data_IF_918891217846
#
_entry.id   IF_918891217846
#
_cell.length_a   1.000
_cell.length_b   1.000
_cell.length_c   1.000
_cell.angle_alpha   90.00
_cell.angle_beta   90.00
_cell.angle_gamma   90.00
#
_symmetry.space_group_name_H-M   'P 1'
#
loop_
_entity.id
_entity.type
_entity.pdbx_description
1 polymer ?
#
# COMPACT_ATOMS: atom_id res chain seq x y z
N UNK A 1 -22.01 20.14 20.76
CA UNK A 1 -20.72 20.69 20.88
C UNK A 1 -19.81 20.22 21.71
N UNK A 2 -18.52 21.14 21.48
CA UNK A 2 -17.46 19.45 21.99
C UNK A 2 -16.32 20.88 22.75
N UNK A 3 -15.59 20.21 24.25
CA UNK A 3 -14.60 21.08 24.30
C UNK A 3 -13.77 20.23 24.57
N UNK A 4 -12.48 21.16 24.94
CA UNK A 4 -11.04 20.57 25.54
C UNK A 4 -11.01 20.81 27.04
N UNK A 5 -10.14 19.67 27.50
CA UNK A 5 -9.95 20.05 28.69
C UNK A 5 -8.64 19.56 28.99
N UNK A 6 -7.52 19.99 29.95
CA UNK A 6 -6.51 19.09 30.60
C UNK A 6 -6.94 18.15 31.57
N UNK A 7 -6.71 16.98 31.54
CA UNK A 7 -7.02 15.75 32.76
C UNK A 7 -6.00 14.79 32.90
N UNK A 8 -6.42 14.43 34.52
CA UNK A 8 -5.61 13.46 34.92
C UNK A 8 -6.22 11.85 34.56
N UNK A 9 -6.13 10.83 33.94
CA UNK A 9 -6.55 9.54 33.92
C UNK A 9 -5.83 8.32 34.58
N UNK A 10 -6.24 8.00 35.01
CA UNK A 10 -5.34 6.13 35.02
C UNK A 10 -6.77 5.20 34.25
N UNK A 11 -5.83 4.16 33.26
CA UNK A 11 -6.52 3.82 32.47
C UNK A 11 -7.36 2.49 33.04
N UNK A 12 -8.15 1.76 33.22
CA UNK A 12 -8.69 1.15 34.46
C UNK A 12 -7.89 -0.46 33.73
N UNK A 13 -7.79 -0.19 32.62
CA UNK A 13 -6.95 -1.98 31.68
C UNK A 13 -6.16 -1.50 30.81
N UNK A 14 -5.74 -2.36 30.11
CA UNK A 14 -4.88 -2.43 28.55
C UNK A 14 -5.67 -3.27 28.37
N UNK A 15 -6.23 -3.57 27.04
CA UNK A 15 -7.36 -4.53 25.96
C UNK A 15 -6.32 -4.66 25.16
N UNK A 16 -6.61 -5.68 24.40
CA UNK A 16 -6.15 -6.00 22.69
C UNK A 16 -7.52 -6.06 21.72
N UNK A 17 -7.62 -5.64 20.85
CA UNK A 17 -8.66 -5.53 19.82
C UNK A 17 -9.36 -6.65 19.89
N UNK A 18 -8.55 -8.27 19.92
CA UNK A 18 -9.45 -9.42 19.91
C UNK A 18 -10.33 -9.24 21.29
N UNK A 19 -9.73 -9.46 22.27
CA UNK A 19 -10.47 -8.95 23.44
C UNK A 19 -11.77 -7.48 23.83
N UNK A 20 -11.34 -6.80 23.08
CA UNK A 20 -12.67 -6.11 22.80
C UNK A 20 -13.84 -6.76 22.40
N UNK A 21 -13.54 -6.98 21.30
CA UNK A 21 -14.04 -7.15 20.12
C UNK A 21 -14.84 -8.64 20.25
N UNK A 22 -14.54 -9.66 21.14
CA UNK A 22 -14.85 -10.61 21.93
C UNK A 22 -16.01 -10.25 22.49
N UNK A 23 -15.74 -9.35 23.40
CA UNK A 23 -16.34 -8.58 24.52
C UNK A 23 -17.56 -8.22 24.00
N UNK A 24 -17.91 -7.59 22.50
CA UNK A 24 -18.79 -7.18 22.00
C UNK A 24 -20.11 -8.49 21.45
N UNK A 25 -19.14 -8.96 21.59
CA UNK A 25 -19.58 -10.88 20.83
C UNK A 25 -19.94 -11.62 22.42
N UNK A 26 -20.09 -10.92 23.42
CA UNK A 26 -20.61 -11.28 25.00
C UNK A 26 -19.63 -12.40 25.22
N UNK A 27 -18.65 -12.77 25.02
CA UNK A 27 -17.45 -13.38 25.28
C UNK A 27 -16.56 -12.68 25.88
N UNK A 28 -16.83 -12.64 27.39
CA UNK A 28 -16.17 -11.67 28.35
C UNK A 28 -15.15 -12.31 29.46
N UNK A 29 -13.97 -11.57 29.49
CA UNK A 29 -12.73 -12.37 30.23
C UNK A 29 -12.28 -12.18 31.54
N UNK A 30 -11.50 -12.25 32.68
CA UNK A 30 -11.03 -11.59 33.68
C UNK A 30 -11.03 -9.86 33.55
N UNK A 31 -10.31 -9.48 32.20
CA UNK A 31 -10.10 -7.92 32.18
C UNK A 31 -11.26 -6.92 31.41
N UNK A 32 -12.19 -8.15 30.65
CA UNK A 32 -13.42 -7.42 30.33
C UNK A 32 -14.89 -6.93 31.08
N UNK A 33 -14.92 -8.03 31.44
CA UNK A 33 -15.96 -8.55 32.62
C UNK A 33 -16.10 -7.42 33.32
N UNK A 34 -15.29 -6.82 34.26
CA UNK A 34 -15.35 -5.27 34.96
C UNK A 34 -16.02 -4.15 33.84
N UNK A 35 -16.01 -4.34 32.84
CA UNK A 35 -15.71 -3.23 31.76
C UNK A 35 -17.16 -3.86 30.87
N UNK A 36 -17.69 -4.56 31.09
CA UNK A 36 -19.48 -4.91 30.02
C UNK A 36 -19.92 -3.68 29.88
N UNK A 37 -20.23 -3.16 30.70
CA UNK A 37 -21.09 -1.58 30.49
C UNK A 37 -20.52 -0.31 29.29
N UNK A 38 -19.28 -0.23 30.15
CA UNK A 38 -18.72 0.78 29.49
C UNK A 38 -18.23 0.38 27.66
N UNK A 39 -17.55 -1.04 27.76
CA UNK A 39 -17.22 -1.41 26.01
C UNK A 39 -18.92 -1.84 25.21
N UNK A 40 -19.74 -2.27 25.96
CA UNK A 40 -21.21 -1.86 25.13
C UNK A 40 -21.70 -0.61 25.08
N UNK A 41 -21.38 0.39 25.50
CA UNK A 41 -21.69 1.84 25.80
C UNK A 41 -20.64 2.80 24.04
N UNK A 42 -19.83 2.24 24.15
CA UNK A 42 -18.10 2.62 23.24
C UNK A 42 -18.64 1.84 22.17
N UNK A 43 -19.51 0.48 21.78
CA UNK A 43 -19.76 -0.22 20.83
C UNK A 43 -21.03 0.86 20.38
N UNK A 44 -21.88 0.35 20.90
CA UNK A 44 -23.37 1.74 20.54
C UNK A 44 -22.55 2.59 19.85
N UNK A 45 -22.12 3.51 20.20
CA UNK A 45 -21.40 4.69 19.41
C UNK A 45 -20.77 4.27 18.47
N UNK A 46 -19.91 3.63 18.24
CA UNK A 46 -19.27 2.75 17.16
C UNK A 46 -20.74 2.76 15.63
N UNK A 47 -21.57 1.72 16.31
CA UNK A 47 -22.56 1.78 15.46
C UNK A 47 -23.42 2.98 14.95
N UNK A 48 -23.41 4.15 15.76
CA UNK A 48 -23.81 5.29 15.37
C UNK A 48 -22.91 6.05 14.39
N UNK A 49 -21.65 5.86 14.66
CA UNK A 49 -20.56 6.49 14.07
C UNK A 49 -20.60 5.79 12.27
N UNK A 50 -20.65 4.62 12.35
CA UNK A 50 -21.00 3.72 10.87
C UNK A 50 -22.05 4.71 10.10
N UNK A 51 -23.35 4.96 10.67
CA UNK A 51 -24.30 5.73 9.94
C UNK A 51 -23.93 6.87 9.66
N UNK A 52 -22.84 7.84 10.20
CA UNK A 52 -22.48 9.32 10.05
C UNK A 52 -21.24 8.73 9.06
N UNK A 53 -20.15 7.51 9.07
CA UNK A 53 -19.44 7.67 8.02
C UNK A 53 -20.23 7.57 6.54
N UNK A 54 -21.30 6.25 6.61
CA UNK A 54 -21.58 6.33 5.57
C UNK A 54 -22.26 7.41 4.95
N UNK A 55 -22.31 8.18 5.53
CA UNK A 55 -23.46 9.58 4.79
C UNK A 55 -22.19 10.36 4.42
N UNK A 56 -21.37 10.25 5.28
CA UNK A 56 -20.02 11.73 4.89
C UNK A 56 -18.92 10.80 3.78
N UNK A 57 -19.38 9.38 3.25
CA UNK A 57 -19.06 8.23 1.92
C UNK A 57 -17.03 8.63 1.87
N UNK A 58 -16.30 8.89 3.00
CA UNK A 58 -14.96 8.38 2.56
C UNK A 58 -14.57 7.51 1.66
N UNK A 59 -13.28 7.99 0.80
CA UNK A 59 -12.95 6.79 0.08
C UNK A 59 -12.73 5.72 0.46
N UNK A 60 -13.43 4.50 -0.48
CA UNK A 60 -13.17 3.45 0.39
C UNK A 60 -12.31 2.36 -0.51
N UNK A 61 -11.24 2.69 -0.34
CA UNK A 61 -10.24 1.55 -1.42
C UNK A 61 -9.75 0.41 -0.05
N UNK A 62 -10.28 -1.03 0.08
CA UNK A 62 -10.02 -2.04 -0.17
C UNK A 62 -8.24 -2.47 -0.36
N UNK A 63 -7.40 -1.89 0.70
CA UNK A 63 -5.93 -2.37 0.63
C UNK A 63 -5.58 -3.37 1.62
N UNK A 64 -5.49 -4.27 1.56
CA UNK A 64 -5.48 -5.09 2.78
C UNK A 64 -4.03 -5.20 3.15
N UNK A 65 -3.59 -5.42 3.93
CA UNK A 65 -2.37 -4.95 4.88
C UNK A 65 -2.04 -6.16 5.17
N UNK A 66 -0.57 -6.73 4.86
CA UNK A 66 0.19 -7.52 5.31
C UNK A 66 1.08 -7.79 6.81
N UNK A 67 1.04 -8.61 7.47
CA UNK A 67 1.65 -8.91 8.62
C UNK A 67 2.74 -10.11 7.98
N UNK A 68 4.17 -9.50 8.61
CA UNK A 68 5.26 -9.88 8.87
C UNK A 68 5.60 -10.65 9.65
N UNK A 69 5.45 -11.74 10.12
CA UNK A 69 5.80 -12.93 11.46
C UNK A 69 7.09 -13.21 11.25
N UNK A 70 8.14 -12.68 12.76
CA UNK A 70 9.38 -13.29 12.58
C UNK A 70 9.75 -14.03 13.72
N UNK A 71 10.59 -15.00 13.85
CA UNK A 71 10.94 -15.89 14.78
C UNK A 71 11.41 -14.99 16.08
N UNK A 72 12.31 -15.37 16.90
CA UNK A 72 12.98 -14.34 17.94
C UNK A 72 14.89 -14.63 17.43
N UNK A 73 14.81 -15.04 16.76
CA UNK A 73 16.01 -14.96 15.31
C UNK A 73 16.04 -14.20 14.26
N UNK A 74 14.67 -12.95 14.55
CA UNK A 74 14.69 -12.53 13.18
C UNK A 74 14.41 -12.81 11.88
N UNK A 75 14.26 -14.12 12.00
CA UNK A 75 13.57 -14.79 10.34
C UNK A 75 12.50 -14.77 10.24
N UNK A 76 12.09 -14.60 9.52
CA UNK A 76 10.50 -14.44 8.82
C UNK A 76 10.02 -15.99 8.88
N UNK A 77 8.62 -16.45 9.66
CA UNK A 77 7.85 -17.33 9.77
C UNK A 77 6.94 -17.67 9.29
N UNK A 78 6.35 -16.28 9.09
CA UNK A 78 4.82 -16.79 7.64
C UNK A 78 4.83 -15.17 7.45
N UNK A 79 4.19 -14.73 6.36
CA UNK A 79 3.32 -13.72 5.76
C UNK A 79 2.02 -13.89 5.83
N UNK A 80 1.02 -12.79 6.65
CA UNK A 80 -0.05 -12.94 6.68
C UNK A 80 -1.26 -11.49 6.30
N UNK A 81 -2.45 -11.82 5.98
CA UNK A 81 -3.27 -10.52 5.62
C UNK A 81 -3.83 -10.46 7.17
N UNK A 82 -3.60 -8.57 7.97
CA UNK A 82 -4.29 -8.79 8.79
C UNK A 82 -4.86 -8.71 8.68
N UNK A 83 -6.16 -9.02 9.88
CA UNK A 83 -7.61 -8.98 9.94
C UNK A 83 -8.11 -7.86 10.53
N UNK A 84 -8.75 -7.13 9.84
CA UNK A 84 -9.48 -5.57 10.72
C UNK A 84 -10.90 -6.25 11.47
N UNK A 85 -11.04 -6.43 12.51
CA UNK A 85 -12.18 -6.63 12.64
C UNK A 85 -12.56 -5.33 13.68
N UNK A 86 -13.97 -4.92 13.97
CA UNK A 86 -14.86 -4.02 14.11
C UNK A 86 -14.41 -3.62 15.68
N UNK A 87 -13.71 -3.88 16.32
CA UNK A 87 -12.82 -2.79 17.32
C UNK A 87 -11.78 -2.11 16.69
N UNK A 88 -10.47 -2.73 15.63
CA UNK A 88 -10.14 -1.35 15.11
C UNK A 88 -10.59 -0.40 14.99
N UNK A 89 -12.14 -0.64 13.94
CA UNK A 89 -12.91 0.70 13.30
C UNK A 89 -13.30 1.44 14.30
N UNK A 90 -13.78 0.68 15.63
CA UNK A 90 -14.25 1.41 16.45
C UNK A 90 -13.18 2.96 17.00
N UNK A 91 -11.99 1.86 17.39
CA UNK A 91 -10.97 3.47 17.57
C UNK A 91 -10.61 4.36 16.96
N UNK A 92 -10.63 4.05 15.27
CA UNK A 92 -10.26 4.92 14.41
C UNK A 92 -10.91 5.58 14.14
N UNK A 93 -12.27 5.25 14.37
CA UNK A 93 -13.69 6.71 14.19
C UNK A 93 -13.89 7.60 15.43
N UNK A 94 -13.38 6.86 16.27
CA UNK A 94 -13.24 7.94 17.40
C UNK A 94 -11.99 8.94 17.52
N UNK A 95 -11.01 8.15 16.91
CA UNK A 95 -9.95 9.04 16.77
C UNK A 95 -10.31 10.24 15.45
N UNK A 96 -11.11 9.53 14.52
CA UNK A 96 -11.41 10.99 13.69
C UNK A 96 -12.09 11.79 14.23
N UNK A 97 -12.90 11.31 15.18
CA UNK A 97 -13.69 12.37 15.55
C UNK A 97 -12.85 13.52 16.67
N UNK A 98 -12.05 13.25 17.29
CA UNK A 98 -11.04 13.35 17.92
C UNK A 98 -10.36 14.61 17.20
N UNK A 99 -9.47 14.33 15.74
CA UNK A 99 -8.86 14.77 15.21
C UNK A 99 -9.82 16.11 14.23
N UNK A 100 -10.75 15.94 14.04
CA UNK A 100 -11.84 16.82 13.51
C UNK A 100 -12.73 17.70 14.89
N UNK A 101 -12.60 17.58 15.94
CA UNK A 101 -12.73 18.26 16.95
C UNK A 101 -11.55 19.73 17.16
N UNK A 102 -10.44 18.99 17.59
CA UNK A 102 -9.28 19.51 16.90
C UNK A 102 -9.09 20.50 16.18
N UNK A 103 -9.15 20.11 15.37
CA UNK A 103 -8.68 21.38 13.82
C UNK A 103 -10.00 22.66 14.08
N UNK A 104 -11.45 21.98 14.36
CA UNK A 104 -12.56 22.95 14.43
C UNK A 104 -12.65 23.74 15.64
N UNK A 105 -11.96 23.38 16.64
CA UNK A 105 -11.53 24.33 18.04
C UNK A 105 -10.93 25.49 17.88
N UNK A 106 -9.47 24.67 17.12
CA UNK A 106 -8.39 25.50 16.50
C UNK A 106 -8.60 26.88 15.93
N UNK A 107 -9.76 26.56 14.93
CA UNK A 107 -9.97 27.52 13.92
C UNK A 107 -10.90 28.48 14.28
N UNK A 108 -11.99 28.15 15.29
CA UNK A 108 -12.72 28.83 15.93
C UNK A 108 -12.29 29.64 16.56
N UNK A 109 -11.63 29.60 17.31
CA UNK A 109 -10.51 30.45 18.16
C UNK A 109 -9.05 31.22 17.51
N UNK A 110 -9.25 30.87 16.08
CA UNK A 110 -8.46 31.88 15.14
C UNK A 110 -6.96 31.67 15.50
N UNK A 111 -6.17 30.39 16.11
CA UNK A 111 -5.14 29.76 16.17
C UNK A 111 -4.71 29.13 15.31
N UNK A 112 -3.56 29.25 14.95
CA UNK A 112 -2.33 28.35 14.19
C UNK A 112 -2.42 27.14 13.98
N UNK A 113 -2.12 25.91 13.23
CA UNK A 113 -2.37 25.13 13.42
C UNK A 113 -1.49 24.12 12.33
N UNK A 114 -0.87 22.41 12.11
CA UNK A 114 -0.87 22.10 11.16
C UNK A 114 -2.23 21.42 10.75
N UNK A 115 -2.77 21.12 9.71
CA UNK A 115 -3.84 20.49 9.03
C UNK A 115 -2.90 19.46 8.41
N UNK A 116 -4.01 18.16 8.60
CA UNK A 116 -3.33 16.82 7.55
C UNK A 116 -4.44 17.10 6.28
N UNK A 117 -3.68 18.00 5.14
CA UNK A 117 -4.34 17.75 3.90
C UNK A 117 -4.06 16.98 3.19
N UNK A 118 -5.32 16.17 2.23
CA UNK A 118 -4.89 15.79 1.66
C UNK A 118 -6.27 16.01 0.36
N UNK A 119 -5.39 16.54 -0.81
CA UNK A 119 -6.46 17.53 -2.21
C UNK A 119 -6.96 16.40 -3.11
N UNK A 120 -7.89 17.14 -4.17
CA UNK A 120 -8.80 16.34 -5.04
C UNK A 120 -7.26 16.01 -6.18
N UNK A 121 -7.47 14.74 -6.76
CA UNK A 121 -7.10 14.42 -8.05
C UNK A 121 -6.81 15.61 -9.05
N UNK A 122 -5.36 15.65 -9.39
CA UNK A 122 -5.16 16.90 -10.18
C UNK A 122 -6.65 16.34 -11.79
N UNK A 123 -6.51 17.06 -12.74
CA UNK A 123 -7.34 17.17 -13.59
C UNK A 123 -6.69 15.96 -14.72
N UNK A 124 -5.25 15.64 -14.70
CA UNK A 124 -4.99 14.80 -15.72
C UNK A 124 -5.09 13.39 -14.72
N UNK A 125 -5.01 13.40 -13.69
CA UNK A 125 -5.13 11.81 -13.06
C UNK A 125 -6.53 11.58 -13.09
N UNK A 126 -7.46 12.59 -13.16
CA UNK A 126 -9.03 12.03 -13.23
C UNK A 126 -9.11 11.77 -14.68
N UNK A 127 -8.70 12.10 -15.92
CA UNK A 127 -8.55 11.57 -17.08
C UNK A 127 -8.17 10.67 -17.43
N UNK A 128 -7.30 10.48 -17.02
CA UNK A 128 -6.65 8.63 -16.71
C UNK A 128 -7.46 7.73 -16.20
N UNK A 129 -7.91 8.05 -15.12
CA UNK A 129 -9.22 7.56 -14.02
C UNK A 129 -10.51 7.00 -15.43
N UNK A 130 -10.64 8.11 -15.92
CA UNK A 130 -12.04 8.09 -17.05
C UNK A 130 -11.17 7.16 -18.02
N UNK A 131 -9.98 7.22 -18.93
CA UNK A 131 -10.14 6.53 -19.78
C UNK A 131 -10.04 5.28 -18.92
N UNK A 132 -9.39 4.85 -18.02
CA UNK A 132 -9.16 2.85 -17.63
C UNK A 132 -11.23 2.47 -17.35
N UNK A 133 -11.81 3.47 -16.54
CA UNK A 133 -13.36 3.24 -16.89
C UNK A 133 -14.17 3.27 -17.50
N UNK A 134 -13.93 3.98 -18.48
CA UNK A 134 -14.22 3.51 -20.50
C UNK A 134 -13.86 2.17 -20.76
N UNK A 135 -12.56 2.41 -20.78
CA UNK A 135 -12.18 1.07 -21.40
C UNK A 135 -12.82 -0.56 -20.75
N UNK A 136 -13.12 -0.32 -19.42
CA UNK A 136 -13.97 -1.44 -18.72
C UNK A 136 -15.66 -1.74 -18.88
N UNK A 137 -15.86 -0.57 -19.57
CA UNK A 137 -17.59 -0.11 -19.63
C UNK A 137 -17.84 0.83 -18.64
N UNK A 138 -17.27 1.11 -17.66
CA UNK A 138 -18.02 2.04 -16.64
C UNK A 138 -17.84 3.68 -16.45
N UNK A 139 -18.29 3.77 -15.80
CA UNK A 139 -18.38 5.24 -16.37
C UNK A 139 -18.43 6.26 -15.04
N UNK A 140 -17.07 7.20 -15.01
CA UNK A 140 -17.13 7.80 -14.50
C UNK A 140 -17.49 9.65 -15.24
N UNK A 141 -18.31 9.76 -14.96
CA UNK A 141 -18.84 11.55 -15.21
C UNK A 141 -18.28 12.85 -15.40
N UNK A 142 -18.22 13.39 -16.42
CA UNK A 142 -17.31 14.54 -16.35
C UNK A 142 -18.20 16.10 -16.03
N UNK A 143 -17.17 16.96 -15.64
CA UNK A 143 -18.27 18.09 -15.33
C UNK A 143 -18.68 18.34 -14.00
N UNK A 144 -19.23 17.06 -13.10
CA UNK A 144 -19.16 17.45 -12.01
C UNK A 144 -18.03 17.58 -10.87
N UNK A 145 -18.90 18.15 -9.54
CA UNK A 145 -17.33 18.65 -8.87
C UNK A 145 -17.65 17.09 -8.09
N UNK A 146 -16.12 17.01 -7.97
CA UNK A 146 -15.41 15.42 -7.59
C UNK A 146 -16.03 15.15 -6.30
N UNK A 147 -16.68 14.56 -5.73
CA UNK A 147 -16.78 13.73 -4.19
C UNK A 147 -16.55 12.32 -4.22
N UNK A 148 -15.60 11.97 -3.12
CA UNK A 148 -15.04 10.38 -3.17
C UNK A 148 -16.17 9.50 -3.37
N UNK A 149 -17.71 10.13 -2.98
CA UNK A 149 -19.06 9.24 -3.62
C UNK A 149 -19.05 8.13 -4.84
N UNK A 150 -18.38 9.42 -5.89
CA UNK A 150 -18.29 9.43 -7.16
C UNK A 150 -17.62 7.76 -7.34
N UNK A 151 -16.37 7.99 -6.83
CA UNK A 151 -15.59 7.44 -6.90
C UNK A 151 -15.81 5.99 -6.32
N UNK A 152 -16.27 5.92 -4.99
CA UNK A 152 -16.79 4.76 -4.81
C UNK A 152 -18.07 4.01 -5.38
N UNK A 153 -18.63 4.48 -5.95
CA UNK A 153 -19.83 4.19 -7.12
C UNK A 153 -18.92 3.67 -8.07
N UNK A 154 -17.73 4.47 -8.65
CA UNK A 154 -17.10 3.46 -9.89
C UNK A 154 -16.70 2.32 -8.89
N UNK A 155 -15.62 2.46 -7.43
CA UNK A 155 -15.48 1.35 -7.36
C UNK A 155 -16.47 -0.14 -7.24
N UNK A 156 -17.61 0.27 -6.64
CA UNK A 156 -18.80 -0.66 -6.42
C UNK A 156 -19.34 -1.40 -7.69
N UNK A 157 -19.41 -0.40 -9.07
CA UNK A 157 -19.17 -1.09 -10.02
C UNK A 157 -18.01 -2.02 -10.60
N UNK A 158 -17.00 -1.94 -10.25
CA UNK A 158 -16.08 -2.97 -10.56
C UNK A 158 -15.90 -3.72 -9.27
N UNK A 159 -16.32 -3.68 -8.72
CA UNK A 159 -16.40 -4.58 -7.08
C UNK A 159 -17.10 -6.61 -7.81
N UNK A 160 -16.15 -7.27 -7.73
CA UNK A 160 -16.36 -8.76 -8.55
C UNK A 160 -16.15 -9.04 -9.90
N UNK A 161 -16.24 -8.03 -10.69
CA UNK A 161 -15.47 -7.96 -11.98
C UNK A 161 -14.18 -8.30 -12.34
N UNK A 162 -14.19 -8.96 -13.07
CA UNK A 162 -12.28 -9.11 -13.94
C UNK A 162 -11.72 -7.58 -13.66
N UNK A 163 -12.40 -6.27 -13.72
CA UNK A 163 -11.99 -5.22 -13.45
C UNK A 163 -11.55 -4.38 -12.24
N UNK A 164 -12.08 -5.34 -11.28
CA UNK A 164 -12.18 -4.69 -9.66
C UNK A 164 -11.13 -4.17 -9.09
N UNK A 165 -10.10 -4.79 -9.52
CA UNK A 165 -8.45 -4.75 -8.92
C UNK A 165 -8.10 -3.52 -9.84
N UNK A 166 -8.29 -3.30 -11.33
CA UNK A 166 -7.64 -2.58 -12.08
C UNK A 166 -8.09 -0.71 -11.80
N UNK A 167 -9.49 -1.33 -11.62
CA UNK A 167 -10.34 -0.04 -11.01
C UNK A 167 -9.51 0.72 -10.10
N UNK A 168 -9.39 -0.04 -8.47
CA UNK A 168 -8.85 0.30 -7.05
C UNK A 168 -7.44 1.04 -7.77
N UNK A 169 -7.00 -0.26 -8.52
CA UNK A 169 -5.23 0.58 -8.28
C UNK A 169 -5.18 1.81 -9.22
N UNK A 170 -6.11 1.89 -10.27
CA UNK A 170 -6.23 3.13 -11.13
C UNK A 170 -6.85 4.44 -10.15
N UNK A 171 -7.80 4.38 -10.22
CA UNK A 171 -7.76 5.42 -8.56
C UNK A 171 -7.23 5.30 -7.43
N UNK A 172 -6.80 4.30 -6.51
CA UNK A 172 -5.28 4.76 -5.75
C UNK A 172 -4.07 5.52 -6.58
N UNK A 173 -3.90 5.50 -7.88
CA UNK A 173 -2.99 6.09 -8.11
C UNK A 173 -3.66 7.66 -8.79
N UNK A 174 -4.57 7.82 -8.60
CA UNK A 174 -5.02 8.83 -9.31
C UNK A 174 -5.05 9.64 -7.98
N UNK A 175 -5.35 9.19 -6.99
CA UNK A 175 -5.29 9.78 -5.97
C UNK A 175 -3.99 10.69 -5.48
N UNK A 176 -3.86 12.03 -4.89
CA UNK A 176 -2.66 12.80 -3.97
C UNK A 176 -2.10 12.11 -2.68
N UNK A 177 -0.46 12.28 -2.37
CA UNK A 177 -0.18 12.03 -1.54
C UNK A 177 -0.94 12.81 0.02
N UNK A 178 -1.49 12.57 1.14
CA UNK A 178 -1.70 13.43 2.03
C UNK A 178 -0.18 14.09 2.54
N UNK A 179 -0.72 15.21 2.93
CA UNK A 179 0.79 16.23 3.61
C UNK A 179 0.52 17.46 4.72
N UNK A 180 1.16 17.58 5.60
CA UNK A 180 0.75 18.91 6.59
C UNK A 180 1.21 20.05 6.10
N UNK A 181 0.47 20.70 6.19
CA UNK A 181 0.15 22.10 6.01
C UNK A 181 -0.32 23.26 6.57
N UNK A 182 -0.37 24.37 7.28
CA UNK A 182 -1.11 25.15 7.68
C UNK A 182 -2.61 26.02 7.49
N UNK A 183 -2.15 25.77 6.07
CA UNK A 183 -3.64 26.38 5.01
C UNK A 183 -4.19 25.32 5.30
N UNK A 184 -5.61 25.28 5.12
CA UNK A 184 -6.43 24.43 5.09
C UNK A 184 -7.00 23.83 3.69
N UNK A 185 -6.51 22.63 3.11
CA UNK A 185 -7.34 22.66 1.86
C UNK A 185 -8.29 21.36 2.09
N UNK A 186 -9.15 20.65 3.01
CA UNK A 186 -9.41 19.68 2.95
C UNK A 186 -8.58 18.42 3.15
N UNK A 187 -9.50 17.60 3.32
CA UNK A 187 -9.14 16.23 3.53
C UNK A 187 -10.13 14.61 2.53
N UNK A 188 -10.22 14.91 1.38
CA UNK A 188 -10.45 14.65 0.27
C UNK A 188 -11.33 13.18 0.52
N UNK A 189 -10.25 12.01 0.74
CA UNK A 189 -10.05 10.71 0.94
C UNK A 189 -10.75 10.59 2.42
N UNK A 190 -11.23 11.31 3.16
CA UNK A 190 -11.92 11.21 4.16
C UNK A 190 -13.19 11.36 4.36
N UNK A 191 -13.61 12.92 2.76
CA UNK A 191 -14.39 13.34 2.81
C UNK A 191 -15.19 14.81 3.65
N UNK A 192 -13.89 14.95 4.30
CA UNK A 192 -13.55 15.92 5.50
C UNK A 192 -13.12 17.51 5.08
N UNK A 193 -14.30 18.59 5.63
CA UNK A 193 -13.27 19.74 5.23
C UNK A 193 -12.14 20.24 6.45
N UNK A 194 -12.44 20.05 6.90
CA UNK A 194 -10.92 20.03 8.02
C UNK A 194 -10.35 19.09 8.83
N UNK A 195 -9.17 18.68 9.12
CA UNK A 195 -8.54 17.41 10.00
C UNK A 195 -7.59 17.97 10.10
N UNK A 196 -6.81 17.63 11.47
CA UNK A 196 -5.68 17.63 12.28
C UNK A 196 -5.72 16.87 12.83
N UNK A 197 -4.07 15.94 12.83
CA UNK A 197 -3.91 14.73 13.58
C UNK A 197 -3.45 15.04 15.26
N UNK A 198 -4.48 14.66 16.21
CA UNK A 198 -4.44 14.77 17.63
C UNK A 198 -4.07 13.83 18.44
N UNK A 199 -4.56 13.01 18.07
CA UNK A 199 -4.22 11.31 18.87
C UNK A 199 -3.30 10.66 18.70
N UNK A 200 -2.14 11.05 18.70
CA UNK A 200 -1.06 10.86 18.87
C UNK A 200 0.68 11.71 18.87
N UNK A 201 0.47 12.49 19.96
CA UNK A 201 1.68 13.25 20.22
C UNK A 201 3.15 12.62 20.34
N UNK A 202 2.95 11.63 20.69
CA UNK A 202 4.21 10.26 21.53
C UNK A 202 4.44 10.33 20.24
N UNK A 203 4.29 9.94 18.76
CA UNK A 203 4.67 9.23 17.93
C UNK A 203 4.56 10.02 16.48
N UNK A 204 3.97 11.27 16.44
CA UNK A 204 3.80 12.37 15.61
C UNK A 204 4.28 13.45 15.85
N UNK A 205 5.14 14.66 15.01
CA UNK A 205 5.12 15.87 15.78
C UNK A 205 4.15 17.04 15.35
N UNK A 206 3.36 16.74 14.12
CA UNK A 206 1.88 17.32 14.02
C UNK A 206 0.79 17.37 14.94
N UNK A 207 1.38 15.94 15.92
CA UNK A 207 -0.27 16.54 17.11
C UNK A 207 0.75 16.78 18.13
N UNK A 208 1.75 17.05 18.42
CA UNK A 208 2.21 17.83 19.51
C UNK A 208 1.85 19.18 19.06
N UNK A 209 2.25 19.88 17.91
CA UNK A 209 1.94 21.53 17.43
C UNK A 209 0.40 21.31 17.71
N UNK A 210 -0.46 20.26 17.61
CA UNK A 210 -1.84 20.74 17.98
C UNK A 210 -2.33 20.74 19.03
N UNK A 211 -1.53 19.71 20.11
CA UNK A 211 -1.38 19.98 21.59
C UNK A 211 -1.44 21.73 22.16
N UNK A 212 0.02 21.80 21.46
CA UNK A 212 0.69 23.46 22.07
C UNK A 212 -0.79 24.38 21.78
N UNK A 213 -0.64 23.91 20.19
CA UNK A 213 -1.83 25.07 20.09
C UNK A 213 -3.38 25.24 20.50
N UNK A 214 -3.68 24.09 20.93
CA UNK A 214 -5.17 23.76 22.13
C UNK A 214 -4.79 24.50 23.84
N UNK A 215 -3.34 24.26 23.92
CA UNK A 215 -2.94 24.47 25.45
C UNK A 215 -2.77 26.09 24.73
N UNK A 216 -2.01 26.76 24.24
CA UNK A 216 -1.82 28.48 23.88
C UNK A 216 -3.74 28.72 23.52
N UNK A 217 -4.53 28.16 22.80
CA UNK A 217 -5.80 28.47 22.66
C UNK A 217 -6.64 28.71 23.80
N UNK A 218 -6.28 28.10 24.93
CA UNK A 218 -7.36 27.78 25.92
C UNK A 218 -7.10 28.50 27.42
N UNK A 219 -5.09 28.65 27.10
CA UNK A 219 -4.55 29.54 28.54
C UNK A 219 -4.00 28.26 29.47
N UNK A 220 -3.93 26.92 29.13
CA UNK A 220 -3.83 26.72 30.10
C UNK A 220 -2.59 25.99 30.62
N UNK A 221 -1.28 26.96 30.57
CA UNK A 221 0.02 27.01 30.82
C UNK A 221 1.35 27.72 29.75
N UNK A 222 2.15 27.72 30.37
CA UNK A 222 3.18 27.99 29.80
C UNK A 222 3.75 27.13 28.01
N UNK A 223 3.28 26.05 28.40
CA UNK A 223 3.80 25.07 27.13
C UNK A 223 2.86 25.00 26.28
N UNK A 224 2.69 25.93 25.77
CA UNK A 224 1.53 26.61 24.61
C UNK A 224 2.44 26.12 22.79
N UNK A 225 1.94 26.83 22.39
CA UNK A 225 2.68 26.83 20.90
C UNK A 225 3.35 28.31 21.00
N UNK A 226 4.87 28.18 20.32
CA UNK A 226 5.21 29.71 21.07
C UNK A 226 5.17 30.44 19.43
N UNK A 227 5.33 32.10 19.55
CA UNK A 227 5.80 32.27 18.59
C UNK A 227 6.80 31.74 17.01
N UNK A 228 7.53 31.27 17.74
CA UNK A 228 8.92 30.90 16.92
C UNK A 228 8.17 29.44 15.96
N UNK A 229 7.06 28.92 17.02
CA UNK A 229 6.24 27.43 16.34
C UNK A 229 5.61 28.15 15.04
N UNK A 230 4.77 29.17 15.63
CA UNK A 230 4.20 29.83 14.82
C UNK A 230 4.45 30.72 13.44
N UNK A 231 5.77 31.23 13.75
CA UNK A 231 6.86 31.82 12.33
C UNK A 231 7.12 30.80 11.49
N UNK A 232 7.69 29.83 11.88
CA UNK A 232 8.26 27.95 11.32
C UNK A 232 7.52 27.60 10.72
N UNK A 233 6.00 27.34 11.34
CA UNK A 233 5.06 26.50 11.13
C UNK A 233 4.92 25.75 9.54
N UNK A 234 4.86 26.55 8.69
CA UNK A 234 5.34 25.79 7.10
C UNK A 234 6.76 25.16 7.25
N UNK A 235 7.61 25.51 8.05
CA UNK A 235 8.94 24.84 7.16
C UNK A 235 8.87 23.29 8.18
N UNK A 236 8.27 23.70 9.39
CA UNK A 236 7.61 22.49 10.37
C UNK A 236 7.06 21.69 9.80
N UNK A 237 6.03 21.99 9.20
CA UNK A 237 5.13 21.04 8.06
C UNK A 237 5.98 20.37 7.12
N UNK A 238 6.61 20.63 6.28
CA UNK A 238 7.40 20.33 5.19
C UNK A 238 8.63 19.40 6.04
N UNK A 239 8.61 19.41 6.99
CA UNK A 239 9.85 18.39 7.76
C UNK A 239 9.46 17.08 8.38
N UNK A 240 7.92 17.57 8.57
CA UNK A 240 7.32 16.51 8.66
C UNK A 240 6.83 15.13 8.01
N UNK A 241 6.16 16.23 6.68
CA UNK A 241 6.03 15.31 5.60
C UNK A 241 7.19 14.92 4.93
N UNK A 242 8.00 15.24 4.90
CA UNK A 242 9.62 14.51 4.74
C UNK A 242 9.86 13.67 5.25
N UNK A 243 9.98 13.58 6.74
CA UNK A 243 10.32 12.57 7.49
C UNK A 243 9.37 11.32 7.72
N UNK A 244 7.82 11.37 7.38
CA UNK A 244 6.80 10.45 6.88
C UNK A 244 6.95 9.96 5.33
N UNK A 245 7.69 10.41 4.62
CA UNK A 245 7.96 10.26 3.47
C UNK A 245 9.04 9.04 3.70
N UNK A 246 10.27 9.64 4.48
CA UNK A 246 11.05 8.54 4.76
C UNK A 246 10.64 7.43 5.61
N UNK A 247 10.30 7.59 6.67
CA UNK A 247 9.77 6.94 7.23
C UNK A 247 8.74 5.18 6.14
N UNK A 248 7.95 5.59 5.57
CA UNK A 248 7.32 4.57 4.64
C UNK A 248 8.21 4.39 3.49
N UNK A 249 9.02 4.98 3.25
CA UNK A 249 10.24 4.19 2.23
C UNK A 249 11.29 3.32 3.06
N UNK A 250 11.60 3.81 4.16
CA UNK A 250 12.51 2.70 4.94
C UNK A 250 11.78 1.57 5.51
N UNK A 251 10.37 1.21 5.77
CA UNK A 251 9.54 0.68 6.00
C UNK A 251 9.11 -0.67 4.78
N UNK A 252 8.92 0.20 3.67
CA UNK A 252 8.79 -0.36 2.23
C UNK A 252 10.29 -1.32 2.21
N UNK A 253 11.34 -0.63 2.19
CA UNK A 253 12.26 -1.52 1.85
C UNK A 253 12.65 -2.55 2.78
N UNK A 254 12.14 -2.10 4.43
CA UNK A 254 12.45 -3.71 5.23
C UNK A 254 11.76 -4.33 4.62
N UNK A 255 9.88 -4.37 4.19
CA UNK A 255 9.29 -5.59 4.16
C UNK A 255 9.64 -6.20 2.85
N UNK A 256 10.44 -5.56 1.69
CA UNK A 256 10.91 -6.27 0.63
C UNK A 256 12.08 -6.98 0.95
N UNK A 257 13.05 -6.62 2.03
CA UNK A 257 14.22 -7.35 2.31
C UNK A 257 13.61 -8.42 3.12
N UNK A 258 12.29 -8.38 3.55
CA UNK A 258 11.94 -9.90 4.50
C UNK A 258 11.21 -10.57 3.69
N UNK A 259 10.72 -10.26 2.85
CA UNK A 259 9.61 -10.88 1.32
C UNK A 259 10.71 -11.73 0.80
N UNK A 260 11.87 -11.16 0.33
CA UNK A 260 12.89 -11.75 -0.53
C UNK A 260 13.63 -12.49 0.16
N UNK A 261 13.94 -12.41 1.35
CA UNK A 261 14.46 -13.67 2.18
C UNK A 261 13.46 -14.91 2.87
N UNK A 262 11.74 -14.47 2.96
CA UNK A 262 11.46 -15.95 3.44
C UNK A 262 10.86 -16.11 1.58
N UNK A 263 10.91 -15.39 0.23
CA UNK A 263 10.62 -16.02 -0.83
C UNK A 263 12.61 -16.79 -0.89
N UNK A 264 12.81 -16.69 -1.10
CA UNK A 264 14.74 -17.24 -1.13
C UNK A 264 14.43 -18.80 -1.27
N UNK A 265 14.17 -19.12 -0.26
CA UNK A 265 13.44 -20.73 -0.06
C UNK A 265 12.69 -21.57 -0.46
N UNK A 266 11.72 -20.86 -1.61
CA UNK A 266 11.29 -20.92 -2.74
C UNK A 266 11.72 -20.71 -4.21
N UNK A 267 12.59 -20.63 -4.35
CA UNK A 267 13.38 -20.22 -5.54
C UNK A 267 12.79 -21.55 -6.83
N UNK A 268 12.45 -21.21 -7.76
CA UNK A 268 11.94 -22.22 -8.94
C UNK A 268 10.55 -22.20 -8.87
N UNK A 269 10.09 -21.91 -7.37
CA UNK A 269 8.71 -22.19 -7.57
C UNK A 269 7.54 -21.20 -8.32
N UNK A 270 6.37 -21.32 -8.46
CA UNK A 270 5.36 -20.69 -9.75
C UNK A 270 4.42 -20.23 -8.24
N UNK A 271 4.18 -18.92 -8.85
CA UNK A 271 3.17 -18.26 -8.16
C UNK A 271 2.44 -17.65 -8.82
N UNK A 272 1.08 -17.34 -8.46
CA UNK A 272 0.15 -16.44 -8.96
C UNK A 272 0.04 -15.31 -8.24
N UNK A 273 -0.01 -14.13 -9.64
CA UNK A 273 0.11 -12.56 -9.23
C UNK A 273 -0.15 -11.61 -10.31
N UNK A 274 -0.50 -10.62 -10.07
CA UNK A 274 -1.14 -9.52 -11.19
C UNK A 274 0.18 -8.72 -11.60
N UNK A 275 0.13 -8.27 -12.67
CA UNK A 275 0.53 -7.00 -12.94
C UNK A 275 0.41 -5.67 -12.23
N UNK A 276 1.53 -5.29 -11.39
CA UNK A 276 1.25 -3.92 -10.45
C UNK A 276 1.83 -2.58 -11.21
N UNK A 277 2.95 -3.13 -12.35
CA UNK A 277 3.40 -1.97 -12.93
C UNK A 277 3.88 -2.30 -13.99
N UNK A 278 3.80 -1.31 -14.94
CA UNK A 278 4.98 -1.60 -16.17
C UNK A 278 5.95 -0.34 -16.42
N UNK A 279 6.88 -0.66 -16.99
CA UNK A 279 8.13 0.15 -17.73
C UNK A 279 8.83 -0.56 -18.74
N UNK A 280 9.42 0.65 -19.15
CA UNK A 280 10.49 0.55 -20.14
C UNK A 280 11.15 -1.24 -20.44
N UNK A 281 11.37 -1.20 -19.41
CA UNK A 281 12.66 -2.42 -19.10
C UNK A 281 12.11 -3.96 -18.35
N UNK A 282 10.54 -3.77 -18.11
CA UNK A 282 9.86 -5.00 -17.95
C UNK A 282 8.52 -4.40 -17.09
N UNK A 283 7.76 -5.69 -16.31
CA UNK A 283 6.93 -5.50 -15.88
C UNK A 283 6.76 -5.90 -14.45
N UNK A 284 6.33 -5.26 -13.36
CA UNK A 284 6.06 -5.33 -12.04
C UNK A 284 4.73 -6.67 -12.02
N UNK A 285 5.21 -7.82 -10.83
CA UNK A 285 4.16 -8.35 -10.93
C UNK A 285 4.32 -8.23 -9.22
N UNK A 286 2.90 -8.16 -8.58
CA UNK A 286 1.98 -8.52 -6.79
C UNK A 286 2.39 -10.12 -7.05
N UNK A 287 2.76 -10.69 -6.31
CA UNK A 287 2.03 -11.85 -5.72
C UNK A 287 0.56 -12.01 -4.57
N UNK A 288 0.29 -13.05 -5.23
CA UNK A 288 -0.82 -13.10 -4.32
C UNK A 288 -1.28 -13.22 -2.87
N UNK A 289 -0.23 -14.52 -2.50
CA UNK A 289 0.11 -15.40 -1.61
C UNK A 289 0.95 -13.96 -0.45
N UNK A 290 2.27 -13.87 -0.93
CA UNK A 290 2.50 -12.50 -0.22
C UNK A 290 2.97 -11.34 -0.21
N UNK A 291 2.66 -10.96 -1.31
CA UNK A 291 2.59 -9.54 -1.60
C UNK A 291 3.64 -8.89 -2.03
N UNK A 292 4.76 -9.36 -2.77
CA UNK A 292 5.80 -9.36 -2.82
C UNK A 292 5.78 -8.30 -4.42
N UNK A 293 6.27 -7.94 -4.71
CA UNK A 293 6.49 -7.24 -6.11
C UNK A 293 8.13 -7.68 -6.51
N UNK A 294 7.86 -8.25 -7.51
CA UNK A 294 8.96 -8.51 -8.11
C UNK A 294 9.21 -8.59 -9.72
N UNK A 295 10.36 -8.54 -10.32
CA UNK A 295 10.62 -7.97 -11.87
C UNK A 295 10.35 -9.16 -12.81
N UNK A 296 9.73 -8.88 -13.48
CA UNK A 296 9.86 -9.27 -14.83
C UNK A 296 10.61 -8.97 -15.80
N UNK A 297 11.75 -9.23 -15.97
CA UNK A 297 12.88 -8.00 -16.57
C UNK A 297 12.04 -8.09 -18.50
N UNK A 298 12.29 -7.48 -19.42
CA UNK A 298 11.38 -7.68 -21.03
C UNK A 298 12.05 -8.53 -21.48
N UNK A 299 13.54 -8.38 -21.47
CA UNK A 299 14.28 -9.45 -21.99
C UNK A 299 13.74 -11.09 -21.82
N UNK A 300 13.06 -11.12 -20.79
CA UNK A 300 12.81 -12.94 -20.33
C UNK A 300 10.67 -12.72 -21.30
N UNK A 301 10.58 -11.79 -20.94
CA UNK A 301 9.07 -11.58 -21.63
C UNK A 301 9.09 -12.52 -23.04
N UNK A 302 8.94 -13.36 -23.31
CA UNK A 302 8.82 -14.08 -24.48
C UNK A 302 9.97 -13.96 -25.59
N UNK A 303 9.50 -14.21 -26.94
CA UNK A 303 10.76 -14.33 -28.09
C UNK A 303 10.17 -12.84 -28.70
N UNK A 304 9.84 -11.90 -28.76
CA UNK A 304 10.10 -10.43 -29.45
C UNK A 304 10.53 -9.21 -29.23
N UNK A 305 10.28 -8.42 -29.94
CA UNK A 305 10.13 -7.37 -28.99
C UNK A 305 9.10 -6.28 -28.86
N UNK A 306 8.84 -5.83 -27.64
CA UNK A 306 7.96 -4.95 -26.85
C UNK A 306 7.99 -3.55 -26.38
N UNK A 307 7.39 -3.24 -27.03
CA UNK A 307 6.69 -1.45 -27.08
C UNK A 307 5.99 -1.15 -26.23
N UNK A 308 7.05 -0.02 -25.33
CA UNK A 308 6.24 0.63 -23.82
C UNK A 308 5.75 1.39 -24.79
N UNK A 309 4.24 1.39 -24.12
CA UNK A 309 3.21 2.61 -23.96
C UNK A 309 2.66 3.35 -22.75
N UNK A 310 3.42 4.29 -22.32
CA UNK A 310 3.47 4.75 -20.72
C UNK A 310 2.03 5.01 -20.80
N UNK A 311 1.54 5.65 -21.41
CA UNK A 311 0.04 6.62 -21.36
C UNK A 311 -0.70 5.17 -21.13
N UNK A 312 -0.88 4.71 -21.79
CA UNK A 312 -1.82 2.98 -21.79
C UNK A 312 -1.28 2.11 -20.65
N UNK A 313 -0.20 2.72 -20.25
CA UNK A 313 0.83 2.01 -18.89
C UNK A 313 0.86 0.11 -19.51
N UNK A 314 1.37 -0.44 -20.76
CA UNK A 314 1.10 -1.62 -21.35
C UNK A 314 2.84 -1.73 -22.37
N UNK A 315 2.94 -3.15 -22.41
CA UNK A 315 3.79 -3.51 -23.27
C UNK A 315 2.91 -4.54 -24.47
N UNK A 316 3.22 -3.81 -25.78
CA UNK A 316 2.82 -4.45 -26.68
C UNK A 316 3.48 -5.35 -27.59
N UNK A 317 3.87 -6.42 -27.78
CA UNK A 317 4.59 -7.13 -28.83
C UNK A 317 4.53 -6.79 -30.33
N UNK A 318 5.70 -6.57 -30.86
CA UNK A 318 5.28 -6.02 -32.37
C UNK A 318 5.00 -7.08 -33.56
N UNK A 319 5.35 -8.29 -33.11
CA UNK A 319 4.73 -9.53 -33.81
C UNK A 319 3.64 -10.07 -33.12
N UNK A 320 3.49 -10.65 -32.46
CA UNK A 320 2.48 -11.13 -31.80
C UNK A 320 0.88 -9.88 -31.49
N UNK A 321 0.87 -8.76 -31.42
CA UNK A 321 0.16 -7.75 -31.13
C UNK A 321 0.09 -8.10 -29.69
N UNK A 322 0.34 -9.42 -28.76
CA UNK A 322 -0.15 -9.50 -27.36
C UNK A 322 0.26 -8.26 -26.58
N UNK A 323 -0.65 -7.94 -25.78
CA UNK A 323 -0.85 -6.63 -25.11
C UNK A 323 -0.43 -7.34 -23.50
N UNK A 324 0.64 -6.53 -22.22
CA UNK A 324 0.90 -7.12 -21.43
C UNK A 324 0.37 -5.80 -20.47
N UNK A 325 -0.63 -5.65 -19.52
CA UNK A 325 -0.91 -4.57 -19.07
C UNK A 325 -1.09 -4.54 -17.70
N UNK A 326 -1.22 -3.20 -16.87
CA UNK A 326 -1.39 -3.70 -15.16
C UNK A 326 -2.75 -3.68 -15.31
N UNK A 327 -3.22 -5.08 -14.19
CA UNK A 327 -3.98 -5.56 -13.30
C UNK A 327 -4.18 -6.56 -14.41
N UNK A 328 -3.43 -7.31 -15.36
CA UNK A 328 -3.68 -8.76 -16.01
C UNK A 328 -3.27 -9.85 -14.88
N UNK A 329 -3.59 -10.94 -14.71
CA UNK A 329 -3.26 -12.18 -14.30
C UNK A 329 -2.53 -12.80 -14.56
N UNK A 330 -1.66 -13.31 -13.89
CA UNK A 330 -0.27 -13.95 -14.53
C UNK A 330 0.35 -15.08 -13.65
N UNK A 331 0.94 -15.76 -13.95
CA UNK A 331 1.56 -17.20 -13.59
C UNK A 331 2.97 -16.93 -13.68
N UNK A 332 3.87 -16.51 -12.40
CA UNK A 332 5.60 -15.99 -12.60
C UNK A 332 5.90 -16.93 -11.62
N UNK A 333 7.07 -17.51 -12.23
CA UNK A 333 8.43 -18.21 -11.34
C UNK A 333 9.57 -17.41 -11.10
N UNK A 334 9.12 -17.86 -9.48
CA UNK A 334 10.74 -17.33 -8.89
C UNK A 334 12.12 -17.40 -9.57
N UNK A 335 12.67 -16.28 -10.48
CA UNK A 335 13.87 -16.88 -10.78
C UNK A 335 15.08 -16.38 -10.18
N UNK A 336 15.11 -15.12 -9.38
CA UNK A 336 16.44 -15.26 -8.02
C UNK A 336 15.90 -14.26 -6.92
N UNK A 337 15.79 -14.25 -6.08
CA UNK A 337 15.57 -13.60 -4.44
C UNK A 337 16.72 -12.83 -3.77
N UNK A 338 16.91 -11.40 -3.81
CA UNK A 338 17.91 -10.97 -2.80
C UNK A 338 18.08 -10.42 -1.73
N UNK A 339 17.88 -11.20 -1.01
CA UNK A 339 17.57 -11.13 0.29
C UNK A 339 17.88 -9.28 1.40
N UNK A 340 19.17 -8.87 0.76
CA UNK A 340 19.99 -8.05 0.75
C UNK A 340 19.52 -6.66 0.54
N UNK A 341 19.11 -7.06 -1.00
CA UNK A 341 18.46 -6.05 -1.63
C UNK A 341 17.19 -5.87 -1.80
N UNK A 342 16.52 -6.81 -1.44
CA UNK A 342 14.78 -6.82 -1.37
C UNK A 342 14.17 -7.35 -2.43
N UNK A 343 15.62 -7.41 -3.66
CA UNK A 343 15.37 -8.13 -5.51
C UNK A 343 14.43 -8.86 -5.42
N UNK A 344 13.23 -9.08 -6.11
CA UNK A 344 12.72 -10.37 -6.78
C UNK A 344 13.10 -10.03 -8.05
N UNK A 345 13.42 -11.06 -9.27
CA UNK A 345 13.27 -11.37 -10.54
C UNK A 345 12.17 -12.60 -10.71
N UNK A 346 11.65 -12.20 -11.65
CA UNK A 346 10.52 -13.32 -11.72
C UNK A 346 10.69 -13.98 -13.51
N UNK A 347 10.25 -15.00 -13.99
CA UNK A 347 10.36 -15.34 -15.21
C UNK A 347 8.72 -15.26 -15.27
N UNK A 348 7.69 -15.11 -16.43
CA UNK A 348 6.31 -15.04 -16.82
C UNK A 348 6.04 -16.32 -17.44
N UNK A 349 5.68 -16.74 -17.04
CA UNK A 349 5.00 -18.01 -17.65
C UNK A 349 3.64 -17.78 -18.39
N UNK A 350 2.69 -17.46 -17.96
CA UNK A 350 1.41 -17.00 -18.13
C UNK A 350 1.01 -15.61 -18.30
N UNK A 351 -0.35 -14.98 -19.27
CA UNK A 351 -0.97 -13.98 -19.13
C UNK A 351 -2.35 -13.99 -19.33
N UNK A 352 -2.99 -14.05 -18.59
CA UNK A 352 -4.96 -14.39 -18.44
C UNK A 352 -4.83 -15.60 -18.40
N UNK A 353 -3.95 -16.76 -18.46
CA UNK A 353 -4.40 -18.30 -18.46
C UNK A 353 -3.48 -18.98 -19.90
N UNK A 354 -2.95 -17.29 -20.82
CA UNK A 354 -2.65 -18.10 -22.09
C UNK A 354 -0.94 -18.58 -21.86
N UNK A 355 -0.32 -19.34 -22.45
CA UNK A 355 1.03 -19.57 -22.79
C UNK A 355 2.07 -18.17 -23.24
N UNK A 356 3.08 -17.49 -22.89
CA UNK A 356 3.74 -16.74 -23.75
C UNK A 356 3.90 -16.98 -25.09
N UNK A 357 4.01 -16.58 -26.15
CA UNK A 357 3.64 -16.65 -27.63
C UNK A 357 5.24 -17.57 -27.77
N UNK A 358 5.87 -18.31 -27.73
CA UNK A 358 7.29 -18.92 -27.91
C UNK A 358 6.97 -19.00 -29.60
N UNK A 359 7.96 -18.52 -29.80
CA UNK A 359 8.50 -17.92 -31.12
C UNK A 359 8.44 -19.36 -31.80
N UNK A 360 7.26 -19.78 -32.48
CA UNK A 360 7.54 -20.59 -33.88
C UNK A 360 8.28 -20.63 -35.25
N UNK A 361 9.59 -20.72 -34.87
CA UNK A 361 10.49 -20.85 -35.72
C UNK A 361 12.09 -20.58 -35.86
N UNK A 362 12.56 -22.12 -35.95
CA UNK A 362 14.17 -22.34 -36.11
C UNK A 362 14.87 -22.95 -35.29
N UNK A 363 15.48 -24.04 -36.22
CA UNK A 363 15.76 -25.40 -34.80
C UNK A 363 16.75 -24.90 -34.10
N UNK A 364 16.73 -25.63 -33.30
CA UNK A 364 17.42 -25.18 -31.78
C UNK A 364 19.14 -25.20 -32.16
N UNK A 365 19.78 -24.74 -32.22
CA UNK A 365 21.30 -24.23 -32.54
C UNK A 365 21.89 -24.06 -31.29
N UNK A 366 22.25 -25.74 -30.59
CA UNK A 366 22.15 -25.79 -29.21
C UNK A 366 23.27 -25.00 -28.66
N UNK A 367 23.78 -24.82 -27.52
CA UNK A 367 24.13 -24.51 -26.61
C UNK A 367 25.20 -25.59 -26.41
N UNK A 368 26.25 -25.19 -25.74
CA UNK A 368 27.83 -25.73 -26.10
C UNK A 368 27.89 -26.89 -25.73
N UNK A 369 27.47 -27.70 -25.94
CA UNK A 369 27.88 -29.21 -25.74
C UNK A 369 28.72 -29.53 -26.33
N UNK A 370 29.09 -29.21 -27.54
CA UNK A 370 30.33 -29.70 -28.64
C UNK A 370 31.98 -29.17 -28.14
N UNK A 371 32.01 -28.41 -27.31
CA UNK A 371 33.79 -28.35 -26.41
C UNK A 371 34.28 -29.34 -25.34
N UNK A 372 32.96 -29.78 -24.54
CA UNK A 372 33.36 -31.16 -23.80
C UNK A 372 34.01 -32.30 -24.34
N UNK A 373 33.66 -32.88 -25.52
CA UNK A 373 33.80 -33.73 -26.32
C UNK A 373 35.28 -33.81 -26.87
N UNK A 374 35.60 -32.90 -27.87
CA UNK A 374 36.64 -32.45 -28.43
C UNK A 374 37.93 -32.52 -27.53
N UNK A 375 37.79 -32.04 -25.92
CA UNK A 375 39.08 -31.84 -25.02
C UNK A 375 39.19 -33.67 -24.74
N UNK A 376 38.21 -34.55 -24.46
CA UNK A 376 37.81 -36.07 -24.02
C UNK A 376 38.90 -37.00 -25.16
N UNK A 377 38.37 -36.18 -26.00
CA UNK A 377 39.15 -37.00 -27.70
C UNK A 377 40.83 -36.64 -28.03
N UNK A 378 41.07 -35.69 -27.21
CA UNK A 378 42.39 -35.06 -27.99
C UNK A 378 43.41 -35.78 -26.65
N UNK A 379 42.78 -36.01 -24.97
CA UNK A 379 43.43 -36.63 -24.12
C UNK A 379 43.44 -37.93 -24.69
N UNK A 380 42.62 -38.79 -24.40
CA UNK A 380 42.91 -40.30 -25.36
C UNK A 380 43.53 -40.52 -26.57
N UNK A 381 43.78 -39.20 -27.33
CA UNK A 381 44.49 -39.67 -28.36
C UNK A 381 46.84 -39.20 -28.49
N UNK A 382 46.33 -38.28 -26.55
CA UNK A 382 48.09 -38.17 -26.24
C UNK A 382 48.31 -39.60 -25.32
N UNK A 383 47.57 -40.23 -24.77
CA UNK A 383 47.86 -40.91 -23.60
C UNK A 383 48.06 -42.06 -24.40
N UNK A 384 47.21 -42.57 -25.70
CA UNK A 384 47.99 -43.37 -26.82
C UNK A 384 49.23 -43.29 -27.63
N UNK A 385 49.92 -42.27 -27.23
CA UNK A 385 51.41 -42.20 -28.17
C UNK A 385 52.10 -41.87 -27.06
N UNK A 386 52.16 -42.09 -25.71
CA UNK A 386 52.69 -42.36 -24.75
C UNK A 386 53.37 -43.79 -24.72
N UNK A 387 52.28 -44.54 -24.52
CA UNK A 387 52.23 -46.31 -24.98
C UNK A 387 52.69 -47.01 -25.50
N UNK A 388 53.78 -46.16 -26.70
CA UNK A 388 54.38 -46.65 -27.69
C UNK A 388 55.92 -46.57 -28.17
N UNK A 389 56.65 -45.83 -26.80
CA UNK A 389 57.38 -44.88 -27.00
C UNK A 389 58.49 -45.50 -25.56
N UNK A 390 57.81 -46.75 -24.46
CA UNK A 390 58.50 -47.22 -23.83
C UNK A 390 58.90 -48.47 -24.12
#
# INVERSE_FOLDING_TARGET
GQTFHRAMMRSAASLTYEQAQAADEGRLDAQTDPLAGPLADLFACYRALTKARARRAPLDLDLPEREIVLSDAGRVTSVAFKERVDAHKLVEECMVLANVAAAETLREKGRPLLYRVHEEPSPDKLEGLRQVARETGLVLAKGQVLHTRHLNRLLAQAEGTEFDEMINMATLRSMTQAYYAPQNFGHFGLALREYAHFTSPIRRYADLIVHRALISAHGWGDDGLSAWDVEHLEDTAKAISEAERRSMTAERDTNDRYLAAYLSERMGAEFAGRISGVARFGVFVKLDETGADGLVPIRSIGAEYFRHDPEAQSLTGERTGATIQIGQRVLVKLAEAEPITGGLMLELLEVEGDALPVSRGGPSRGGPKRKAVKAKRKATKLARKSRRKG
#
